data_IF_253231930867
#
_entry.id   IF_253231930867
#
_cell.length_a   1.000
_cell.length_b   1.000
_cell.length_c   1.000
_cell.angle_alpha   90.00
_cell.angle_beta   90.00
_cell.angle_gamma   90.00
#
_symmetry.space_group_name_H-M   'P 1'
#
loop_
_entity.id
_entity.type
_entity.pdbx_description
1 polymer ?
#
# COMPACT_ATOMS: atom_id res chain seq x y z
N UNK A 1 0.54 -5.17 -17.08
CA UNK A 1 0.16 -4.41 -15.87
C UNK A 1 1.42 -5.11 -15.49
N UNK A 2 2.09 -4.22 -14.58
CA UNK A 2 3.40 -4.44 -13.76
C UNK A 2 3.22 -3.38 -12.49
N UNK A 3 3.72 -4.43 -11.55
CA UNK A 3 4.03 -3.54 -10.28
C UNK A 3 4.51 -2.09 -10.29
N UNK A 4 5.53 -1.83 -11.21
CA UNK A 4 5.99 -0.52 -11.14
C UNK A 4 4.69 0.22 -11.53
N UNK A 5 3.88 0.11 -12.47
CA UNK A 5 2.47 0.89 -12.95
C UNK A 5 1.69 1.39 -11.95
N UNK A 6 1.56 -0.09 -11.13
CA UNK A 6 0.53 0.01 -9.57
C UNK A 6 0.93 1.42 -8.83
N UNK A 7 2.15 1.02 -8.37
CA UNK A 7 3.22 2.09 -7.72
C UNK A 7 3.17 3.39 -8.11
N UNK A 8 3.23 3.69 -9.14
CA UNK A 8 2.96 5.01 -10.28
C UNK A 8 1.57 5.40 -10.03
N UNK A 9 0.70 5.12 -10.35
CA UNK A 9 -0.99 5.32 -10.05
C UNK A 9 -0.88 5.72 -8.73
N UNK A 10 -0.77 4.93 -7.77
CA UNK A 10 -0.70 5.30 -6.53
C UNK A 10 0.01 6.83 -6.43
N UNK A 11 1.37 6.97 -6.76
CA UNK A 11 2.07 7.84 -6.15
C UNK A 11 1.17 9.62 -6.62
N UNK A 12 0.48 8.63 -8.05
CA UNK A 12 0.40 10.14 -8.99
C UNK A 12 -0.90 10.35 -7.85
N UNK A 13 -1.60 9.58 -7.61
CA UNK A 13 -3.22 9.54 -6.40
C UNK A 13 -2.41 10.61 -5.32
N UNK A 14 -1.78 10.20 -4.86
CA UNK A 14 -1.25 10.81 -3.46
C UNK A 14 -0.73 11.91 -3.62
N UNK A 15 -0.39 12.73 -4.83
CA UNK A 15 0.61 13.71 -4.87
C UNK A 15 -0.50 14.32 -5.63
N UNK A 16 -1.99 14.63 -6.16
CA UNK A 16 -2.65 14.83 -7.32
C UNK A 16 -2.11 15.62 -8.33
N UNK A 17 -0.89 15.34 -8.44
CA UNK A 17 0.03 16.01 -9.76
C UNK A 17 0.83 14.82 -10.60
N UNK A 18 0.85 14.66 -11.29
CA UNK A 18 2.19 13.69 -12.78
C UNK A 18 3.64 14.87 -11.91
N UNK A 19 3.31 15.75 -11.88
CA UNK A 19 4.90 16.71 -11.80
C UNK A 19 5.65 16.15 -10.32
N UNK A 20 4.71 16.58 -9.56
CA UNK A 20 5.01 16.19 -8.44
C UNK A 20 5.39 14.59 -7.69
N UNK A 21 4.66 14.01 -8.24
CA UNK A 21 4.53 12.05 -8.16
C UNK A 21 6.36 11.95 -8.89
N UNK A 22 6.36 12.35 -10.14
CA UNK A 22 7.70 12.29 -10.75
C UNK A 22 9.29 12.73 -9.88
N UNK A 23 8.82 13.78 -9.31
CA UNK A 23 10.14 14.51 -8.83
C UNK A 23 10.21 13.47 -7.41
N UNK A 24 9.08 12.77 -6.82
CA UNK A 24 8.98 12.12 -5.92
C UNK A 24 9.63 10.56 -5.86
N UNK A 25 9.29 10.61 -6.94
CA UNK A 25 9.93 8.88 -7.47
C UNK A 25 10.93 9.18 -8.28
N UNK A 26 12.00 10.16 -8.29
CA UNK A 26 12.97 10.51 -9.36
C UNK A 26 13.16 10.35 -10.40
N UNK A 27 12.17 10.42 -11.25
CA UNK A 27 11.74 10.05 -12.90
C UNK A 27 11.52 11.10 -13.94
N UNK A 28 11.10 11.30 -14.85
CA UNK A 28 10.61 12.05 -16.11
C UNK A 28 9.29 12.21 -15.81
N UNK A 29 8.54 13.41 -15.89
CA UNK A 29 6.84 13.36 -15.92
C UNK A 29 6.58 12.69 -17.28
N UNK A 30 7.39 12.82 -18.38
CA UNK A 30 6.95 12.48 -19.41
C UNK A 30 7.04 10.83 -19.31
N UNK A 31 7.88 9.92 -18.61
CA UNK A 31 8.12 8.56 -18.62
C UNK A 31 7.14 8.36 -17.81
N UNK A 32 6.70 8.94 -16.62
CA UNK A 32 5.59 8.58 -15.40
C UNK A 32 4.38 8.87 -16.32
N UNK A 33 3.75 9.63 -17.00
CA UNK A 33 2.60 10.06 -17.64
C UNK A 33 2.36 8.90 -18.88
N UNK A 34 3.70 8.56 -19.61
CA UNK A 34 4.02 7.18 -20.68
C UNK A 34 3.40 5.73 -19.63
N UNK A 35 3.91 5.78 -18.90
CA UNK A 35 3.69 4.29 -17.72
C UNK A 35 2.32 4.70 -17.78
N UNK A 36 1.64 5.25 -16.78
CA UNK A 36 -0.02 5.14 -17.10
C UNK A 36 -0.63 5.04 -17.96
N UNK A 37 -0.58 6.19 -19.06
CA UNK A 37 -1.24 5.94 -20.80
C UNK A 37 -0.84 4.67 -20.78
N UNK A 38 -0.26 4.06 -20.88
CA UNK A 38 0.21 2.53 -21.30
C UNK A 38 -0.67 1.51 -20.85
N UNK A 39 -0.76 1.61 -19.10
CA UNK A 39 -1.84 1.22 -18.26
C UNK A 39 -3.26 1.45 -18.39
N UNK A 40 -3.57 2.43 -19.01
CA UNK A 40 -5.23 2.77 -18.87
C UNK A 40 -5.34 2.50 -21.08
N UNK A 41 -4.61 2.06 -21.57
CA UNK A 41 -4.80 1.62 -22.98
C UNK A 41 -4.99 0.04 -22.98
N UNK A 42 -3.81 -0.69 -22.00
CA UNK A 42 -3.89 -2.25 -22.04
C UNK A 42 -5.56 -2.79 -21.61
N UNK A 43 -5.67 -1.74 -20.40
CA UNK A 43 -7.28 -2.30 -20.06
C UNK A 43 -8.15 -1.67 -20.71
N UNK A 44 -8.16 -0.54 -21.23
CA UNK A 44 -9.58 -0.03 -21.79
C UNK A 44 -10.39 1.10 -20.66
N UNK A 45 -9.27 1.64 -19.66
CA UNK A 45 -10.07 2.45 -18.68
C UNK A 45 -9.36 3.66 -18.49
N UNK A 46 -10.03 4.74 -17.77
CA UNK A 46 -9.78 5.62 -17.52
C UNK A 46 -9.35 5.84 -15.98
N UNK A 47 -7.83 5.90 -15.25
CA UNK A 47 -7.67 5.76 -14.08
C UNK A 47 -7.48 7.39 -13.56
N UNK A 48 -7.34 8.40 -14.27
CA UNK A 48 -6.92 9.68 -14.02
C UNK A 48 -7.73 11.08 -15.09
N UNK A 49 -8.79 11.81 -13.71
CA UNK A 49 -8.70 12.78 -15.20
C UNK A 49 -8.52 14.66 -14.35
N UNK A 50 -8.66 15.55 -15.48
CA UNK A 50 -8.26 16.57 -15.26
C UNK A 50 -8.91 17.65 -14.37
N UNK A 51 -8.59 17.93 -12.70
CA UNK A 51 -9.97 19.17 -12.30
C UNK A 51 -9.45 20.15 -12.43
N UNK A 52 -10.14 21.19 -12.23
CA UNK A 52 -9.46 22.92 -12.12
C UNK A 52 -8.37 22.88 -10.78
N UNK A 53 -8.54 21.80 -9.66
CA UNK A 53 -7.45 21.70 -8.88
C UNK A 53 -6.07 20.73 -8.91
N UNK A 54 -6.16 20.32 -10.26
CA UNK A 54 -5.15 19.24 -10.12
C UNK A 54 -5.94 17.83 -11.38
N UNK A 55 -5.20 16.51 -11.00
CA UNK A 55 -5.39 15.47 -11.21
C UNK A 55 -6.54 14.87 -10.17
N UNK A 56 -7.46 14.27 -10.39
CA UNK A 56 -7.88 13.08 -9.69
C UNK A 56 -8.43 12.04 -10.30
N UNK A 57 -8.37 10.91 -9.23
CA UNK A 57 -8.88 9.55 -9.69
C UNK A 57 -10.43 9.75 -10.45
N UNK A 58 -10.94 8.78 -11.35
CA UNK A 58 -11.87 8.32 -12.22
C UNK A 58 -12.55 7.50 -10.64
N UNK A 59 -13.50 7.12 -11.26
CA UNK A 59 -13.92 6.05 -10.03
C UNK A 59 -13.49 4.58 -10.85
N UNK A 60 -12.94 4.18 -11.62
CA UNK A 60 -12.09 3.14 -12.27
C UNK A 60 -10.79 3.34 -11.56
N UNK A 61 -10.24 4.15 -11.55
CA UNK A 61 -9.33 4.74 -10.81
C UNK A 61 -9.30 4.38 -9.51
N UNK A 62 -10.08 4.79 -8.40
CA UNK A 62 -10.86 4.66 -7.36
C UNK A 62 -10.57 2.60 -6.94
N UNK A 63 -11.61 2.13 -7.92
CA UNK A 63 -11.81 0.37 -7.87
C UNK A 63 -10.34 -0.02 -8.19
N UNK A 64 -9.27 0.53 -9.14
CA UNK A 64 -8.02 -0.13 -9.54
C UNK A 64 -7.22 -0.06 -8.06
N UNK A 65 -7.35 1.20 -7.52
CA UNK A 65 -6.13 1.66 -6.20
C UNK A 65 -6.90 0.42 -5.09
N UNK A 66 -8.08 0.19 -4.74
CA UNK A 66 -8.57 -0.35 -4.04
C UNK A 66 -8.38 -1.64 -3.88
N UNK A 67 -8.22 -2.42 -5.61
CA UNK A 67 -7.89 -3.95 -5.89
C UNK A 67 -6.90 -4.39 -5.85
N UNK A 68 -5.92 -3.65 -6.34
CA UNK A 68 -4.17 -3.50 -5.98
C UNK A 68 -3.49 -3.30 -4.66
N UNK A 69 -4.31 -2.66 -3.62
CA UNK A 69 -3.83 -1.95 -2.76
C UNK A 69 -3.19 -3.74 -1.90
N UNK A 70 -3.75 -4.59 -2.02
CA UNK A 70 -2.56 -5.81 -1.02
C UNK A 70 -2.00 -6.11 -1.94
N UNK A 71 -1.24 -5.76 -3.09
CA UNK A 71 -0.30 -6.34 -4.35
C UNK A 71 0.77 -4.93 -3.46
N UNK A 72 0.53 -3.89 -3.28
CA UNK A 72 1.22 -3.04 -2.93
C UNK A 72 1.54 -2.67 -1.38
N UNK A 73 0.85 -3.52 -0.49
CA UNK A 73 0.96 -3.94 1.10
C UNK A 73 2.00 -4.57 0.89
N UNK A 74 1.97 -5.43 0.23
CA UNK A 74 3.05 -7.47 0.16
C UNK A 74 4.51 -6.79 -0.59
N UNK A 75 4.34 -6.02 -1.53
CA UNK A 75 6.00 -5.49 -2.47
C UNK A 75 6.14 -4.61 -1.27
N UNK A 76 5.43 -3.85 -0.14
CA UNK A 76 6.15 -2.83 0.54
C UNK A 76 6.85 -3.59 2.01
N UNK A 77 6.12 -4.33 2.51
CA UNK A 77 6.43 -5.43 3.25
C UNK A 77 7.78 -6.37 3.03
N UNK A 78 7.90 -6.84 2.18
CA UNK A 78 9.20 -7.41 1.24
C UNK A 78 10.18 -6.39 1.18
N UNK A 79 10.04 -5.09 0.66
CA UNK A 79 11.18 -4.44 0.15
C UNK A 79 11.51 -3.81 1.26
N UNK A 80 10.87 -3.61 2.41
CA UNK A 80 11.66 -3.24 3.87
C UNK A 80 11.89 -4.55 4.05
N UNK A 81 11.54 -5.34 4.40
CA UNK A 81 12.50 -6.81 4.99
C UNK A 81 13.91 -7.13 4.48
N UNK A 82 14.08 -7.09 2.90
CA UNK A 82 15.39 -6.82 2.17
C UNK A 82 16.28 -6.19 2.07
N UNK A 83 15.73 -4.55 2.39
CA UNK A 83 16.21 -3.72 2.01
C UNK A 83 17.07 -3.04 3.89
N UNK A 84 16.02 -3.20 4.85
CA UNK A 84 16.19 -3.21 5.93
C UNK A 84 16.88 -4.80 7.22
N UNK A 85 17.67 -5.47 6.46
CA UNK A 85 18.29 -6.65 7.00
C UNK A 85 19.20 -6.36 8.02
N UNK A 86 19.46 -5.07 8.06
CA UNK A 86 19.99 -4.64 9.56
C UNK A 86 19.33 -4.78 10.81
N UNK A 87 17.99 -3.93 10.77
CA UNK A 87 16.76 -3.91 11.79
C UNK A 87 16.27 -5.64 12.19
N UNK A 88 16.91 -6.48 12.67
CA UNK A 88 15.96 -7.39 13.32
C UNK A 88 14.48 -6.86 13.91
N UNK A 89 13.39 -7.28 12.82
CA UNK A 89 12.48 -6.48 13.41
C UNK A 89 11.82 -7.68 13.69
N UNK A 90 11.67 -8.24 14.89
CA UNK A 90 10.77 -9.42 15.41
C UNK A 90 9.26 -9.10 14.95
N UNK A 91 8.92 -9.92 13.94
CA UNK A 91 7.36 -10.43 13.89
C UNK A 91 7.01 -11.23 14.79
N UNK A 92 5.87 -10.41 15.64
CA UNK A 92 4.96 -11.22 16.90
C UNK A 92 4.17 -11.34 16.32
N UNK A 93 3.38 -12.31 16.03
CA UNK A 93 1.51 -12.64 15.70
C UNK A 93 0.87 -13.24 17.09
N UNK A 94 0.16 -12.40 17.44
CA UNK A 94 -0.37 -12.78 18.47
C UNK A 94 -2.02 -13.36 18.27
N UNK A 95 -2.50 -14.70 18.36
CA UNK A 95 -4.07 -14.95 18.19
C UNK A 95 -4.74 -15.09 19.26
N UNK A 96 -5.97 -14.86 19.34
CA UNK A 96 -6.78 -14.96 20.69
C UNK A 96 -7.89 -15.57 19.92
N UNK A 97 -8.14 -16.27 21.10
CA UNK A 97 -9.94 -16.77 21.12
C UNK A 97 -11.03 -16.25 22.01
N UNK A 98 -10.09 -15.52 23.14
CA UNK A 98 -11.09 -14.64 24.04
C UNK A 98 -10.30 -12.98 23.53
N UNK A 99 -11.10 -12.47 23.06
CA UNK A 99 -10.79 -10.62 22.97
C UNK A 99 -10.36 -9.81 24.58
N UNK A 100 -10.44 -10.30 25.45
CA UNK A 100 -10.31 -9.52 26.34
C UNK A 100 -8.68 -10.11 27.00
N UNK A 101 -8.14 -11.37 27.50
CA UNK A 101 -7.09 -11.74 27.69
C UNK A 101 -5.76 -11.41 26.89
N UNK A 102 -5.98 -11.35 25.71
CA UNK A 102 -5.11 -11.22 24.24
C UNK A 102 -5.22 -9.98 24.25
N UNK A 103 -5.71 -8.85 24.71
CA UNK A 103 -5.94 -7.43 25.15
C UNK A 103 -4.55 -6.83 26.04
N UNK A 104 -4.78 -7.75 27.16
CA UNK A 104 -3.34 -7.72 28.44
C UNK A 104 -2.12 -7.79 27.88
N UNK A 105 -2.02 -8.76 27.41
CA UNK A 105 -0.88 -9.65 26.77
C UNK A 105 -0.48 -8.95 25.56
N UNK A 106 -0.80 -8.21 24.63
CA UNK A 106 -0.63 -7.49 23.97
C UNK A 106 0.18 -6.09 24.42
N UNK A 107 -0.90 -5.34 25.61
CA UNK A 107 -0.16 -4.83 26.12
C UNK A 107 1.26 -4.37 26.75
N UNK A 108 1.06 -5.57 27.43
CA UNK A 108 2.28 -5.91 28.25
C UNK A 108 3.61 -6.19 27.44
N UNK A 109 3.42 -6.84 25.89
CA UNK A 109 4.66 -7.48 25.07
C UNK A 109 4.91 -5.45 24.70
N UNK A 110 3.89 -4.95 24.35
CA UNK A 110 4.51 -3.62 23.79
C UNK A 110 5.15 -2.48 24.50
N UNK A 111 4.51 -2.81 26.24
CA UNK A 111 5.07 -1.70 26.60
C UNK A 111 6.88 -2.38 27.51
N UNK A 112 7.15 -3.11 27.44
CA UNK A 112 7.91 -3.90 27.43
C UNK A 112 9.48 -3.83 26.56
N UNK A 113 8.81 -3.76 25.09
CA UNK A 113 9.52 -3.97 23.97
C UNK A 113 9.85 -2.60 23.20
N UNK A 114 9.46 -1.57 23.58
CA UNK A 114 9.28 -0.25 22.74
C UNK A 114 8.92 -0.82 21.34
N UNK A 115 7.48 -1.10 20.69
CA UNK A 115 7.22 -1.46 19.64
C UNK A 115 6.50 -0.25 18.88
N UNK A 116 6.77 0.26 17.96
CA UNK A 116 6.41 1.41 17.50
C UNK A 116 5.34 1.32 16.27
N UNK A 117 5.07 -0.14 15.79
CA UNK A 117 4.34 0.21 15.08
C UNK A 117 3.04 -1.11 15.17
N UNK A 118 1.81 -0.82 15.35
CA UNK A 118 1.07 -2.14 15.55
C UNK A 118 -0.55 -2.08 14.74
N UNK A 119 -0.93 -2.57 13.94
CA UNK A 119 -1.94 -2.63 12.93
C UNK A 119 -2.85 -3.84 13.56
N UNK A 120 -3.85 -3.44 13.62
CA UNK A 120 -5.21 -4.05 14.25
C UNK A 120 -6.00 -4.53 13.38
N UNK A 121 -6.44 -5.75 13.12
CA UNK A 121 -7.29 -6.42 11.91
C UNK A 121 -8.28 -6.94 12.45
N UNK A 122 -9.50 -6.63 12.56
CA UNK A 122 -10.41 -7.59 13.16
C UNK A 122 -11.34 -8.42 12.03
N UNK A 123 -10.48 -9.92 11.86
CA UNK A 123 -11.00 -10.46 11.04
C UNK A 123 -12.18 -11.08 11.35
N UNK A 124 -13.46 -11.83 10.68
CA UNK A 124 -14.55 -11.99 11.13
C UNK A 124 -15.00 -13.43 10.48
N UNK A 125 -13.80 -14.41 10.03
CA UNK A 125 -13.97 -15.28 9.76
C UNK A 125 -12.86 -16.58 10.26
N UNK A 126 -12.92 -17.65 10.23
CA UNK A 126 -12.18 -18.93 10.80
C UNK A 126 -11.86 -19.33 9.90
N UNK A 127 -11.08 -19.80 8.91
CA UNK A 127 -10.27 -20.87 7.65
C UNK A 127 -8.95 -20.94 8.08
N UNK A 128 -8.87 -21.82 9.35
CA UNK A 128 -7.41 -22.22 9.30
C UNK A 128 -6.94 -23.32 7.70
N UNK A 129 -6.05 -22.83 7.44
CA UNK A 129 -5.10 -23.33 6.02
C UNK A 129 -4.44 -24.58 7.19
N UNK A 130 -4.79 -25.92 7.02
CA UNK A 130 -3.61 -26.98 6.69
C UNK A 130 -2.64 -26.66 6.56
#
# INVERSE_FOLDING_TARGET
MTLKQILYVRAVSKAGSIGKAAEALFISQSSLSESIQNLEREYDMVLFERTSRGISLTRQGEEFLKDTQLLSNIYQDLDDKYKNRKSEREHFCVSSLHHVSGIDAFEHIVSTKKIFLYSWRKQKNWECMK
#
